data_IF_224489267666
#
_entry.id   IF_224489267666
#
_cell.length_a   1.000
_cell.length_b   1.000
_cell.length_c   1.000
_cell.angle_alpha   90.00
_cell.angle_beta   90.00
_cell.angle_gamma   90.00
#
_symmetry.space_group_name_H-M   'P 1'
#
loop_
_entity.id
_entity.type
_entity.pdbx_description
1 polymer ?
#
# COMPACT_ATOMS: atom_id res chain seq x y z
N UNK A 1 9.47 -20.40 11.81
CA UNK A 1 7.97 -21.16 12.19
C UNK A 1 7.33 -19.46 12.29
N UNK A 2 6.57 -18.55 12.07
CA UNK A 2 6.16 -17.56 11.84
C UNK A 2 4.89 -17.32 12.58
N UNK A 3 4.90 -17.15 13.75
CA UNK A 3 3.56 -17.19 14.86
C UNK A 3 2.96 -15.90 14.57
N UNK A 4 1.80 -15.97 13.83
CA UNK A 4 1.15 -14.59 13.41
C UNK A 4 -0.02 -14.98 14.77
N UNK A 5 -0.41 -13.35 15.22
CA UNK A 5 -1.16 -13.49 15.84
C UNK A 5 -2.51 -12.95 15.26
N UNK A 6 -3.58 -13.54 15.60
CA UNK A 6 -4.88 -13.42 14.91
C UNK A 6 -5.27 -11.38 14.92
N UNK A 7 -4.93 -10.95 13.70
CA UNK A 7 -5.17 -9.46 13.56
C UNK A 7 -6.51 -8.93 14.54
N UNK A 8 -6.88 -8.10 15.53
CA UNK A 8 -7.57 -7.45 15.73
C UNK A 8 -8.28 -6.52 14.76
N UNK A 9 -9.33 -6.62 13.77
CA UNK A 9 -9.85 -6.05 13.09
C UNK A 9 -9.91 -4.62 13.50
N UNK A 10 -9.38 -3.32 12.95
CA UNK A 10 -9.63 -2.08 13.05
C UNK A 10 -9.10 -1.18 14.41
N UNK A 11 -8.10 -1.98 14.70
CA UNK A 11 -7.28 -1.29 15.64
C UNK A 11 -5.90 -1.26 15.76
N UNK A 12 -5.03 -2.30 15.12
CA UNK A 12 -3.72 -2.38 14.87
C UNK A 12 -3.31 -2.79 13.75
N UNK A 13 -2.17 -2.30 12.78
CA UNK A 13 -1.92 -2.41 11.68
C UNK A 13 -1.13 -4.37 11.35
N UNK A 14 -1.78 -5.00 10.76
CA UNK A 14 -0.95 -6.38 10.60
C UNK A 14 0.75 -6.36 10.31
N UNK A 15 1.55 -7.27 10.23
CA UNK A 15 2.56 -7.24 9.64
C UNK A 15 2.81 -7.07 8.46
N UNK A 16 1.72 -7.34 7.03
CA UNK A 16 1.34 -7.43 6.44
C UNK A 16 1.51 -5.74 5.76
N UNK A 17 0.78 -5.11 6.47
CA UNK A 17 0.61 -3.65 5.92
C UNK A 17 1.82 -2.49 6.79
N UNK A 18 2.21 -2.86 7.26
CA UNK A 18 3.68 -3.18 7.87
C UNK A 18 4.96 -3.29 7.00
N UNK A 19 4.76 -4.34 6.74
CA UNK A 19 5.67 -5.08 5.56
C UNK A 19 5.54 -4.27 4.23
N UNK A 20 4.66 -3.95 3.56
CA UNK A 20 3.82 -3.52 2.22
C UNK A 20 4.31 -2.29 2.46
N UNK A 21 3.86 -1.30 3.34
CA UNK A 21 3.65 0.02 3.53
C UNK A 21 5.09 0.64 3.94
N UNK A 22 6.13 -0.05 4.43
CA UNK A 22 7.29 0.09 4.96
C UNK A 22 8.07 1.22 4.15
N UNK A 23 8.38 2.32 4.27
CA UNK A 23 9.48 3.56 3.36
C UNK A 23 8.44 4.14 2.53
N UNK A 24 7.17 3.97 2.39
CA UNK A 24 5.83 5.17 2.20
C UNK A 24 6.06 6.30 2.58
N UNK A 25 5.93 7.51 1.83
CA UNK A 25 6.10 8.94 2.31
C UNK A 25 4.58 9.52 1.73
N UNK A 26 3.89 10.64 2.87
CA UNK A 26 2.81 10.72 2.44
C UNK A 26 3.13 12.13 2.04
N UNK A 27 3.06 12.61 1.23
CA UNK A 27 3.27 14.04 0.72
C UNK A 27 2.20 15.18 0.85
N UNK A 28 0.77 14.75 0.20
CA UNK A 28 -0.18 15.16 0.68
C UNK A 28 -1.45 14.75 1.07
N UNK A 29 -2.43 15.26 1.51
CA UNK A 29 -4.01 14.82 2.16
C UNK A 29 -4.30 16.25 1.71
N UNK A 30 -5.68 15.89 1.08
CA UNK A 30 -6.68 17.01 0.99
C UNK A 30 -8.02 15.94 1.06
N UNK A 31 -9.03 16.66 1.89
CA UNK A 31 -10.66 15.80 0.97
C UNK A 31 -10.79 15.57 -0.41
N UNK A 32 -10.73 14.48 -0.23
CA UNK A 32 -11.01 13.00 -1.41
C UNK A 32 -9.64 12.83 -2.32
N UNK A 33 -7.93 13.38 -1.92
CA UNK A 33 -7.12 13.35 -2.74
C UNK A 33 -6.03 13.14 -1.15
N UNK A 34 -5.15 11.50 -1.80
CA UNK A 34 -3.74 11.78 -1.22
C UNK A 34 -3.09 11.47 -2.37
N UNK A 35 -1.41 11.96 -1.83
CA UNK A 35 -0.43 11.66 -2.95
C UNK A 35 0.55 10.84 -1.44
N UNK A 36 1.22 10.20 -2.51
CA UNK A 36 2.45 8.92 -1.54
C UNK A 36 3.21 9.24 -2.66
N UNK A 37 5.08 9.29 -1.98
CA UNK A 37 5.88 8.69 -2.47
C UNK A 37 6.50 7.41 -1.88
N UNK A 38 6.65 6.80 -2.76
CA UNK A 38 7.40 5.38 -2.39
C UNK A 38 8.73 4.96 -3.33
N UNK A 39 9.66 4.70 -2.78
CA UNK A 39 10.77 4.43 -3.20
C UNK A 39 11.21 2.53 -3.51
N UNK A 40 10.95 2.29 -4.43
CA UNK A 40 10.55 0.39 -5.36
C UNK A 40 11.45 -0.39 -3.91
N UNK A 41 11.34 -1.16 -2.73
CA UNK A 41 12.57 -1.71 -2.24
C UNK A 41 12.72 -3.26 -2.46
N UNK A 42 13.42 -3.58 -2.51
CA UNK A 42 13.84 -5.42 -3.10
C UNK A 42 13.12 -6.29 -2.24
N UNK A 43 12.15 -6.16 -1.88
CA UNK A 43 11.30 -6.71 -0.53
C UNK A 43 10.01 -6.81 -1.41
N UNK A 44 9.99 -6.45 -2.22
CA UNK A 44 8.40 -6.16 -3.18
C UNK A 44 8.96 -6.08 -4.97
N UNK A 45 10.04 -6.65 -5.25
CA UNK A 45 10.21 -7.29 -6.56
C UNK A 45 10.10 -8.49 -6.74
N UNK A 46 9.73 -8.63 -7.91
CA UNK A 46 9.69 -9.47 -8.65
C UNK A 46 11.30 -10.52 -9.27
N UNK A 47 11.10 -11.29 -10.19
CA UNK A 47 12.36 -12.00 -10.63
C UNK A 47 13.00 -10.65 -11.92
N UNK A 48 12.38 -10.25 -12.24
CA UNK A 48 12.53 -9.47 -13.34
C UNK A 48 13.43 -7.67 -12.45
N UNK A 49 13.16 -7.27 -11.19
CA UNK A 49 13.43 -6.50 -10.43
C UNK A 49 12.56 -5.26 -10.68
N UNK A 50 11.25 -5.55 -11.38
CA UNK A 50 10.39 -4.60 -11.23
C UNK A 50 9.57 -4.72 -9.75
N UNK A 51 8.53 -3.77 -9.79
CA UNK A 51 7.92 -3.46 -8.37
C UNK A 51 6.50 -4.48 -8.63
N UNK A 52 6.49 -6.09 -8.07
CA UNK A 52 5.33 -6.91 -8.05
C UNK A 52 3.93 -6.34 -8.48
N UNK A 53 3.18 -7.03 -9.14
CA UNK A 53 2.00 -6.88 -9.64
C UNK A 53 1.00 -6.74 -8.49
N UNK A 54 1.00 -7.58 -7.58
CA UNK A 54 0.75 -7.79 -6.72
C UNK A 54 0.65 -7.11 -5.31
N UNK A 55 2.40 -6.38 -5.32
CA UNK A 55 2.72 -5.30 -4.33
C UNK A 55 2.24 -3.66 -4.73
N UNK A 56 1.93 -3.47 -6.31
CA UNK A 56 1.29 -2.59 -6.49
C UNK A 56 -0.66 -2.40 -6.50
N UNK A 57 -1.21 -3.61 -6.30
CA UNK A 57 -2.15 -3.51 -5.97
C UNK A 57 -2.60 -3.32 -4.85
N UNK A 58 -1.62 -4.13 -3.72
CA UNK A 58 -1.98 -3.93 -2.20
C UNK A 58 -1.26 -2.28 -1.96
N UNK A 59 -0.88 -1.62 -2.60
CA UNK A 59 -0.16 -0.16 -2.36
C UNK A 59 -1.77 0.38 -2.67
N UNK A 60 -2.14 0.25 -3.69
CA UNK A 60 -3.39 0.73 -4.15
C UNK A 60 -4.45 0.64 -3.13
N UNK A 61 -4.58 -0.63 -2.98
CA UNK A 61 -5.34 -0.04 -1.74
C UNK A 61 -5.52 -0.17 -0.33
N UNK A 62 -4.45 0.41 0.10
CA UNK A 62 -4.11 0.76 1.65
C UNK A 62 -4.03 2.55 1.10
N UNK A 63 -3.42 2.64 0.33
CA UNK A 63 -3.48 4.39 -0.19
C UNK A 63 -5.16 4.72 -0.60
N UNK A 64 -5.90 4.03 -1.33
CA UNK A 64 -7.05 4.03 -1.63
C UNK A 64 -7.66 4.11 -0.68
N UNK A 65 -8.02 3.50 0.63
CA UNK A 65 -8.66 3.02 1.81
C UNK A 65 -8.29 4.38 2.10
N UNK A 66 -7.35 5.19 2.55
CA UNK A 66 -7.25 6.17 3.31
C UNK A 66 -7.76 7.74 2.69
N UNK A 67 -8.14 7.76 1.75
CA UNK A 67 -9.24 8.47 1.04
C UNK A 67 -10.40 8.88 1.61
N UNK A 68 -10.84 7.51 1.84
CA UNK A 68 -12.15 7.65 2.53
C UNK A 68 -12.42 7.40 4.00
N UNK A 69 -11.39 7.99 4.24
CA UNK A 69 -10.66 7.18 6.06
C UNK A 69 -11.88 8.43 6.49
N UNK A 70 -12.38 8.17 7.76
CA UNK A 70 -13.09 9.86 8.49
C UNK A 70 -12.44 8.98 9.91
N UNK A 71 -11.74 10.00 10.50
CA UNK A 71 -10.78 10.10 11.71
C UNK A 71 -12.20 9.21 13.08
N UNK A 72 -11.60 8.62 13.44
CA UNK A 72 -12.52 8.01 14.63
C UNK A 72 -13.44 7.07 14.55
N UNK A 73 -13.80 6.56 12.90
CA UNK A 73 -14.24 5.78 12.57
C UNK A 73 -12.94 4.37 12.34
N UNK A 74 -13.93 3.05 12.29
CA UNK A 74 -12.77 2.16 11.94
C UNK A 74 -12.51 2.44 10.05
N UNK A 75 -11.59 1.86 9.79
CA UNK A 75 -10.86 1.96 8.09
C UNK A 75 -11.47 1.68 6.86
N UNK A 76 -12.81 1.99 6.17
CA UNK A 76 -13.18 1.04 5.32
C UNK A 76 -13.10 0.34 4.56
N UNK A 77 -13.19 -0.56 3.88
CA UNK A 77 -12.64 -2.01 3.50
C UNK A 77 -12.99 -1.55 1.57
N UNK A 78 -12.06 -2.15 0.93
CA UNK A 78 -12.18 -1.69 -0.59
C UNK A 78 -13.49 -2.86 -1.14
N UNK A 79 -14.25 -2.46 -1.89
CA UNK A 79 -15.02 -3.87 -2.30
C UNK A 79 -14.99 -3.93 -3.54
N UNK A 80 -14.32 -3.20 -4.65
CA UNK A 80 -14.05 -3.17 -6.16
C UNK A 80 -12.64 -2.36 -6.58
N UNK A 81 -11.78 -3.16 -7.70
CA UNK A 81 -10.56 -1.88 -7.88
C UNK A 81 -10.77 -2.76 -9.13
N UNK A 82 -10.17 -1.76 -9.92
CA UNK A 82 -9.61 -1.96 -11.49
C UNK A 82 -8.15 -1.46 -11.72
N UNK A 83 -6.82 -1.91 -12.00
CA UNK A 83 -5.64 -1.78 -11.89
C UNK A 83 -5.19 -1.62 -13.75
N UNK A 84 -5.23 -0.63 -13.87
CA UNK A 84 -4.32 -0.58 -15.70
C UNK A 84 -2.98 -0.42 -15.19
N UNK A 85 -1.79 -1.76 -15.79
CA UNK A 85 -0.38 -1.57 -15.75
C UNK A 85 -0.03 -0.59 -17.20
N UNK A 86 0.20 0.31 -17.37
CA UNK A 86 1.08 1.10 -18.34
C UNK A 86 2.47 1.18 -18.17
N UNK A 87 2.94 0.70 -17.03
CA UNK A 87 4.98 0.86 -17.46
C UNK A 87 5.12 0.10 -16.00
N UNK A 88 6.12 -0.50 -16.31
CA UNK A 88 7.23 -1.10 -14.72
C UNK A 88 8.25 -0.06 -14.16
N UNK A 89 8.19 -0.02 -12.73
CA UNK A 89 8.97 0.02 -11.96
C UNK A 89 9.88 -0.21 -11.17
N UNK A 90 11.23 -0.02 -11.75
CA UNK A 90 12.42 -0.90 -11.55
C UNK A 90 12.79 -0.89 -10.07
N UNK A 91 13.96 -1.52 -9.22
CA UNK A 91 14.30 -1.15 -8.12
C UNK A 91 15.05 -0.27 -7.58
N UNK A 92 14.95 0.06 -6.61
CA UNK A 92 15.18 1.68 -6.66
C UNK A 92 14.65 3.00 -7.33
N UNK A 93 13.78 2.84 -7.83
CA UNK A 93 13.14 3.91 -8.77
C UNK A 93 11.92 4.50 -7.54
N UNK A 94 11.95 5.84 -7.84
CA UNK A 94 10.80 6.57 -7.04
C UNK A 94 9.44 6.61 -7.91
N UNK A 95 8.38 5.89 -7.19
CA UNK A 95 7.21 6.16 -7.62
C UNK A 95 5.86 7.32 -6.77
N UNK A 96 5.41 8.14 -7.04
CA UNK A 96 4.12 8.95 -6.59
C UNK A 96 3.19 8.72 -7.26
#
# INVERSE_FOLDING_TARGET
RLTIHPHRLGFQCSFYEDFALRGIRVDSVQPGFVSCTFRVPPRLTDKSGNLATGAVANLVDEVGGAIVHVEGLTMNVSVDMSISFLGTAKLNVRIS
#
